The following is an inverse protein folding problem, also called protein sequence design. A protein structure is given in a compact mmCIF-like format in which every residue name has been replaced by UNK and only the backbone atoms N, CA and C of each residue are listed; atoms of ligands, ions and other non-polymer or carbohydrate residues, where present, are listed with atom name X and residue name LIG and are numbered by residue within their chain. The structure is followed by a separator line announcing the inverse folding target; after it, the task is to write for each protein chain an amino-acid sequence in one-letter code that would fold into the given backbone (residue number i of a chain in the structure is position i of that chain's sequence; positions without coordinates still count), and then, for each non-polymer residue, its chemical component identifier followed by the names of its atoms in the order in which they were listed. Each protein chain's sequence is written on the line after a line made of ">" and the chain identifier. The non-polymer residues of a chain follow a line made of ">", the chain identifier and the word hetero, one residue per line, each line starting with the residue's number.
data_IF_226834962045
#
_entry.id   IF_226834962045
#
_cell.length_a   1.000
_cell.length_b   1.000
_cell.length_c   1.000
_cell.angle_alpha   90.00
_cell.angle_beta   90.00
_cell.angle_gamma   90.00
#
_symmetry.space_group_name_H-M   'P 1'
#
loop_
_entity.id
_entity.type
_entity.pdbx_description
1 polymer ?
#
# COMPACT_ATOMS: atom_id res chain seq x y z
N UNK A 1 -16.66 -27.58 5.31
CA UNK A 1 -15.92 -26.12 5.36
C UNK A 1 -16.59 -25.47 6.50
N UNK A 2 -15.77 -25.24 7.69
CA UNK A 2 -17.44 -24.29 9.06
C UNK A 2 -16.44 -23.81 9.81
N UNK A 3 -15.58 -23.11 9.31
CA UNK A 3 -15.40 -21.98 10.68
C UNK A 3 -16.25 -20.89 11.34
N UNK A 4 -16.67 -20.80 12.11
CA UNK A 4 -17.87 -19.81 12.58
C UNK A 4 -16.95 -18.33 12.69
N UNK A 5 -17.99 -17.56 12.16
CA UNK A 5 -17.60 -16.09 12.19
C UNK A 5 -16.57 -15.55 13.37
N UNK A 6 -16.87 -15.90 14.18
CA UNK A 6 -16.45 -16.02 15.71
C UNK A 6 -14.88 -15.97 15.53
N UNK A 7 -15.06 -17.09 15.39
CA UNK A 7 -13.21 -18.21 14.87
C UNK A 7 -12.46 -17.13 13.96
N UNK A 8 -13.01 -16.84 12.88
CA UNK A 8 -12.32 -16.03 11.89
C UNK A 8 -11.66 -14.67 12.41
N UNK A 9 -12.70 -14.03 12.87
CA UNK A 9 -12.27 -12.85 13.73
C UNK A 9 -11.19 -13.01 14.50
N UNK A 10 -11.19 -13.87 15.31
CA UNK A 10 -10.16 -14.30 16.38
C UNK A 10 -8.76 -14.92 15.61
N UNK A 11 -8.67 -15.80 14.63
CA UNK A 11 -7.79 -15.80 14.24
C UNK A 11 -7.16 -14.53 13.23
N UNK A 12 -7.79 -13.90 12.63
CA UNK A 12 -7.35 -12.41 12.08
C UNK A 12 -6.62 -11.48 13.18
N UNK A 13 -7.25 -11.26 14.03
CA UNK A 13 -7.09 -10.47 15.37
C UNK A 13 -5.23 -11.16 16.21
N UNK A 14 -5.64 -12.20 16.29
CA UNK A 14 -4.34 -12.90 16.60
C UNK A 14 -3.08 -12.61 15.80
N UNK A 15 -3.32 -12.74 14.48
CA UNK A 15 -2.33 -12.93 13.31
C UNK A 15 -2.41 -11.33 13.12
N UNK A 16 -3.16 -9.94 13.45
CA UNK A 16 -2.52 -9.06 13.42
C UNK A 16 -1.93 -8.45 14.65
N UNK A 17 -1.84 -8.96 15.86
CA UNK A 17 -1.32 -9.01 17.37
C UNK A 17 -0.13 -9.07 17.18
N UNK A 18 0.27 -10.70 16.05
CA UNK A 18 1.27 -11.10 15.96
C UNK A 18 2.50 -10.19 15.35
N UNK A 19 1.95 -10.08 13.83
CA UNK A 19 2.51 -9.78 12.80
C UNK A 19 2.94 -7.97 12.68
N UNK A 20 1.68 -7.37 13.36
CA UNK A 20 1.71 -5.81 13.45
C UNK A 20 1.52 -5.06 12.35
N UNK A 21 0.45 -6.12 11.63
CA UNK A 21 0.01 -6.13 10.04
C UNK A 21 -1.35 -6.74 9.88
N UNK A 22 -1.80 -5.92 8.92
CA UNK A 22 -3.23 -7.00 8.49
C UNK A 22 -2.21 -7.74 7.67
N UNK A 23 -3.31 -9.00 8.09
CA UNK A 23 -2.88 -10.87 7.22
C UNK A 23 -3.54 -10.84 5.83
N UNK A 24 -3.38 -9.73 5.17
CA UNK A 24 -3.58 -9.83 3.86
C UNK A 24 -2.60 -8.67 2.96
N UNK A 25 -2.50 -8.79 2.22
CA UNK A 25 -1.99 -8.00 1.08
C UNK A 25 -3.24 -6.56 0.92
N UNK A 26 -2.45 -5.86 1.08
CA UNK A 26 -2.70 -4.38 1.66
C UNK A 26 -3.70 -4.63 -0.16
N UNK A 27 -4.66 -4.51 -0.23
CA UNK A 27 -5.14 -5.28 -1.47
C UNK A 27 -5.80 -4.03 -2.48
N UNK A 28 -5.14 -4.11 -3.52
CA UNK A 28 -5.13 -3.45 -4.65
C UNK A 28 -4.92 -1.77 -4.36
N UNK A 29 -4.25 -1.21 -5.28
CA UNK A 29 -4.09 0.50 -5.01
C UNK A 29 -5.29 1.27 -4.86
N UNK A 30 -5.84 2.04 -4.28
CA UNK A 30 -7.33 2.85 -4.20
C UNK A 30 -6.97 3.61 -5.47
N UNK A 31 -8.58 4.27 -5.88
CA UNK A 31 -8.98 4.48 -7.65
C UNK A 31 -7.38 5.90 -7.77
N UNK A 32 -7.12 6.61 -6.61
CA UNK A 32 -6.25 7.52 -7.31
C UNK A 32 -4.56 6.90 -7.48
N UNK A 33 -4.20 6.18 -6.29
CA UNK A 33 -2.87 5.38 -6.33
C UNK A 33 -3.54 4.96 -7.65
N UNK A 34 -3.81 4.32 -8.24
CA UNK A 34 -3.96 3.46 -9.82
C UNK A 34 -4.15 4.01 -10.73
N UNK A 35 -4.70 5.62 -10.34
CA UNK A 35 -4.87 6.68 -11.52
C UNK A 35 -3.34 7.00 -11.81
N UNK A 36 -2.12 7.30 -10.65
CA UNK A 36 -0.99 7.66 -10.83
C UNK A 36 0.17 6.74 -10.87
N UNK A 37 -0.09 5.33 -11.07
CA UNK A 37 0.86 4.19 -11.21
C UNK A 37 0.71 4.40 -12.60
N UNK A 38 -0.80 4.43 -13.40
CA UNK A 38 -1.03 4.24 -14.82
C UNK A 38 -0.22 6.01 -15.73
N UNK A 39 -0.50 6.74 -14.79
CA UNK A 39 -0.09 8.61 -15.63
C UNK A 39 1.83 8.15 -15.05
N UNK A 40 2.34 7.65 -14.46
CA UNK A 40 3.70 7.17 -14.54
C UNK A 40 3.93 6.10 -15.20
N UNK A 41 3.66 5.32 -15.89
CA UNK A 41 3.78 4.24 -16.50
C UNK A 41 3.80 4.63 -17.96
N UNK A 42 2.66 5.77 -18.49
CA UNK A 42 2.40 6.74 -19.64
C UNK A 42 3.59 7.30 -19.59
N UNK A 43 4.68 7.46 -18.71
CA UNK A 43 5.48 8.56 -18.91
C UNK A 43 5.35 10.04 -18.69
N UNK A 44 4.24 10.39 -17.98
CA UNK A 44 4.07 11.61 -17.26
C UNK A 44 4.69 11.43 -15.88
N UNK A 45 5.83 11.06 -15.50
CA UNK A 45 6.49 11.00 -14.14
C UNK A 45 7.41 12.24 -14.31
N UNK A 46 7.32 13.05 -13.34
CA UNK A 46 8.69 13.91 -13.35
C UNK A 46 9.84 12.72 -12.53
N UNK A 47 10.72 13.37 -13.89
CA UNK A 47 12.75 12.31 -13.19
C UNK A 47 13.39 13.80 -12.78
N UNK A 48 14.01 13.22 -11.70
CA UNK A 48 15.45 14.39 -11.30
C UNK A 48 16.27 13.46 -11.64
N UNK A 49 17.65 14.13 -11.25
CA UNK A 49 18.85 13.66 -11.69
C UNK A 49 19.38 12.98 -10.56
N UNK A 50 19.05 13.53 -9.62
CA UNK A 50 19.94 13.35 -7.70
C UNK A 50 18.64 13.33 -6.80
N UNK A 51 18.98 12.50 -5.75
CA UNK A 51 18.63 12.42 -5.20
C UNK A 51 18.18 14.40 -3.94
N UNK A 52 18.97 15.43 -4.49
CA UNK A 52 19.20 16.80 -3.37
C UNK A 52 18.13 16.73 -4.54
N UNK A 53 17.92 17.28 -5.91
CA UNK A 53 17.10 17.47 -6.68
C UNK A 53 15.49 16.93 -6.63
N UNK A 54 15.36 15.68 -5.97
CA UNK A 54 14.17 15.13 -5.44
C UNK A 54 13.24 15.84 -4.33
N UNK A 55 14.53 16.16 -3.53
CA UNK A 55 13.98 16.78 -1.90
C UNK A 55 13.86 18.17 -2.34
N UNK A 56 14.69 18.59 -3.00
CA UNK A 56 14.27 20.22 -2.82
C UNK A 56 13.07 20.72 -3.67
N UNK A 57 12.15 19.69 -4.77
CA UNK A 57 11.01 19.52 -5.43
C UNK A 57 10.19 19.13 -4.39
N UNK A 58 10.88 18.21 -3.44
CA UNK A 58 9.06 18.11 -2.40
C UNK A 58 9.41 18.53 -1.12
N UNK A 59 9.92 19.94 -1.49
CA UNK A 59 10.40 20.85 -0.15
C UNK A 59 10.49 19.93 1.34
N UNK A 60 11.47 19.08 1.37
CA UNK A 60 12.25 17.59 2.38
C UNK A 60 13.24 17.51 2.55
#
# INVERSE_FOLDING_TARGET
>A
MGLPVSDAIRLLMMRIADEKRLPFAVQAPNATTAKALAELDAGKGKRFGSADELYKDLDI
#
